data_IF_732765026700
#
_entry.id   IF_732765026700
#
_cell.length_a   1.000
_cell.length_b   1.000
_cell.length_c   1.000
_cell.angle_alpha   90.00
_cell.angle_beta   90.00
_cell.angle_gamma   90.00
#
_symmetry.space_group_name_H-M   'P 1'
#
loop_
_entity.id
_entity.type
_entity.pdbx_description
1 polymer ?
#
# COMPACT_ATOMS: atom_id res chain seq x y z
N UNK A 1 9.65 -75.48 -38.10
CA UNK A 1 9.21 -74.19 -38.35
C UNK A 1 9.01 -73.41 -37.13
N UNK A 2 9.19 -72.56 -36.31
CA UNK A 2 8.47 -71.60 -35.09
C UNK A 2 9.04 -70.34 -35.77
N UNK A 3 7.41 -70.02 -35.62
CA UNK A 3 6.95 -68.41 -35.89
C UNK A 3 7.34 -67.42 -34.15
N UNK A 4 7.88 -66.68 -35.01
CA UNK A 4 8.66 -65.52 -34.31
C UNK A 4 7.44 -64.62 -33.86
N UNK A 5 6.46 -64.39 -32.75
CA UNK A 5 5.88 -63.01 -32.36
C UNK A 5 6.72 -61.60 -32.19
N UNK A 6 6.04 -61.04 -32.61
CA UNK A 6 7.01 -59.49 -33.17
C UNK A 6 6.32 -59.22 -31.43
N UNK A 7 6.80 -58.18 -30.20
CA UNK A 7 6.13 -57.68 -29.22
C UNK A 7 5.96 -55.95 -29.79
N UNK A 8 4.93 -55.36 -28.93
CA UNK A 8 4.66 -53.99 -29.83
C UNK A 8 5.21 -53.01 -28.98
N UNK A 9 5.93 -52.45 -29.73
CA UNK A 9 7.08 -51.04 -28.66
C UNK A 9 5.27 -50.20 -28.24
N UNK A 10 6.29 -50.60 -26.89
CA UNK A 10 4.82 -49.26 -26.35
C UNK A 10 5.83 -47.83 -26.32
N UNK A 11 4.46 -46.69 -26.97
CA UNK A 11 5.23 -45.78 -27.07
C UNK A 11 4.65 -44.67 -25.73
N UNK A 12 5.84 -44.42 -25.28
CA UNK A 12 5.59 -43.59 -24.39
C UNK A 12 5.39 -42.21 -23.97
N UNK A 13 3.84 -41.77 -23.96
CA UNK A 13 3.66 -40.24 -24.50
C UNK A 13 4.17 -39.74 -23.51
N UNK A 14 5.22 -38.78 -23.43
CA UNK A 14 5.48 -37.59 -22.50
C UNK A 14 4.52 -36.92 -22.27
N UNK A 15 3.48 -37.12 -21.60
CA UNK A 15 2.68 -35.53 -21.47
C UNK A 15 3.72 -34.57 -20.44
N UNK A 16 4.17 -33.47 -21.75
CA UNK A 16 4.50 -32.22 -21.37
C UNK A 16 3.63 -31.58 -20.82
N UNK A 17 3.97 -31.41 -19.28
CA UNK A 17 2.93 -30.38 -18.45
C UNK A 17 3.56 -28.91 -18.74
N UNK A 18 2.63 -28.19 -19.54
CA UNK A 18 3.41 -26.78 -19.51
C UNK A 18 2.32 -26.22 -18.10
N UNK A 19 3.63 -26.28 -18.05
CA UNK A 19 3.39 -25.14 -16.66
C UNK A 19 3.38 -23.36 -17.26
N UNK A 20 2.16 -22.89 -17.55
CA UNK A 20 1.90 -21.96 -17.69
C UNK A 20 2.02 -20.67 -16.77
N UNK A 21 3.13 -19.42 -16.87
CA UNK A 21 2.89 -18.70 -15.62
C UNK A 21 1.85 -18.29 -15.27
N UNK A 22 2.24 -18.09 -13.98
CA UNK A 22 1.26 -17.39 -12.58
C UNK A 22 0.62 -16.11 -13.12
N UNK A 23 1.48 -15.60 -14.36
CA UNK A 23 0.75 -14.34 -14.20
C UNK A 23 -0.30 -14.18 -15.12
N UNK A 24 -0.96 -15.17 -15.85
CA UNK A 24 -2.10 -15.45 -16.82
C UNK A 24 -3.54 -14.73 -15.85
N UNK A 25 -3.49 -15.36 -14.47
CA UNK A 25 -4.07 -15.87 -13.82
C UNK A 25 -5.18 -14.32 -12.82
N UNK A 26 -4.36 -13.87 -12.34
CA UNK A 26 -4.30 -12.04 -11.67
C UNK A 26 -4.83 -11.15 -13.27
N UNK A 27 -5.85 -11.76 -13.79
CA UNK A 27 -6.08 -10.40 -14.75
C UNK A 27 -7.44 -11.23 -14.78
N UNK A 28 -7.91 -12.16 -14.47
CA UNK A 28 -9.14 -12.62 -14.69
C UNK A 28 -10.34 -12.43 -13.15
N UNK A 29 -9.88 -11.32 -12.52
CA UNK A 29 -10.92 -10.96 -11.59
C UNK A 29 -11.59 -10.21 -12.28
N UNK A 30 -13.21 -10.54 -12.60
CA UNK A 30 -14.23 -10.55 -12.93
C UNK A 30 -15.34 -9.68 -12.18
N UNK A 31 -16.14 -9.51 -12.08
CA UNK A 31 -17.16 -8.80 -11.33
C UNK A 31 -17.00 -9.11 -10.35
N UNK A 32 -16.45 -8.27 -8.89
CA UNK A 32 -16.94 -7.90 -7.24
C UNK A 32 -17.36 -7.31 -6.80
N UNK A 33 -18.80 -7.44 -6.40
CA UNK A 33 -19.04 -6.32 -5.87
C UNK A 33 -20.42 -5.68 -6.31
N UNK A 34 -20.34 -5.96 -8.00
CA UNK A 34 -20.79 -4.91 -8.97
C UNK A 34 -19.69 -4.62 -9.85
N UNK A 35 -18.57 -4.59 -9.03
CA UNK A 35 -17.33 -3.49 -9.90
C UNK A 35 -16.72 -4.50 -11.07
N UNK A 36 -16.26 -3.90 -12.17
CA UNK A 36 -15.72 -4.57 -12.79
C UNK A 36 -14.09 -4.69 -13.00
N UNK A 37 -13.30 -5.50 -12.50
CA UNK A 37 -12.15 -5.49 -12.08
C UNK A 37 -11.44 -5.36 -12.84
N UNK A 38 -10.60 -4.18 -12.67
CA UNK A 38 -9.91 -3.82 -14.50
C UNK A 38 -9.62 -2.49 -14.30
N UNK A 39 -8.22 -2.56 -14.98
CA UNK A 39 -7.24 -1.16 -15.33
C UNK A 39 -8.57 -0.14 -15.52
N UNK A 40 -8.72 1.15 -14.96
CA UNK A 40 -9.83 2.29 -15.31
C UNK A 40 -11.18 2.01 -15.09
N UNK A 41 -11.63 1.13 -14.44
CA UNK A 41 -13.01 1.05 -13.51
C UNK A 41 -13.20 2.24 -12.86
N UNK A 42 -14.39 1.91 -12.95
CA UNK A 42 -15.64 3.10 -12.00
C UNK A 42 -15.94 2.58 -11.10
N UNK A 43 -15.84 2.47 -10.00
CA UNK A 43 -16.41 1.62 -8.97
C UNK A 43 -16.72 2.66 -7.89
N UNK A 44 -17.30 3.31 -7.61
CA UNK A 44 -17.67 4.65 -7.01
C UNK A 44 -18.83 3.76 -5.87
N UNK A 45 -18.30 4.17 -4.49
CA UNK A 45 -19.76 3.86 -3.55
C UNK A 45 -20.00 2.26 -3.53
N UNK A 46 -18.86 1.54 -4.35
CA UNK A 46 -19.01 0.05 -4.16
C UNK A 46 -18.72 -0.58 -2.66
N UNK A 47 -19.43 -1.88 -2.21
CA UNK A 47 -18.84 -2.48 -1.57
C UNK A 47 -17.93 -3.76 -1.86
N UNK A 48 -16.64 -3.37 -1.36
CA UNK A 48 -15.72 -4.22 -1.68
C UNK A 48 -15.16 -5.43 -0.55
N UNK A 49 -15.79 -4.95 0.00
CA UNK A 49 -15.24 -5.16 1.62
C UNK A 49 -15.38 -7.00 1.65
N UNK A 50 -13.38 -7.35 2.40
CA UNK A 50 -12.64 -8.46 2.41
C UNK A 50 -12.70 -9.00 0.27
N UNK A 51 -12.61 -8.37 -0.20
CA UNK A 51 -12.65 -8.32 -1.44
C UNK A 51 -10.65 -9.31 -1.66
N UNK A 52 -10.75 -10.27 -2.58
CA UNK A 52 -9.87 -10.53 -2.92
C UNK A 52 -9.28 -10.50 -4.46
N UNK A 53 -8.02 -9.50 -4.17
CA UNK A 53 -7.67 -8.46 -5.58
C UNK A 53 -6.35 -8.80 -5.36
N UNK A 54 -5.32 -9.60 -4.93
CA UNK A 54 -4.18 -9.81 -4.99
C UNK A 54 -3.49 -9.84 -6.03
N UNK A 55 -2.42 -8.85 -6.61
CA UNK A 55 -1.66 -8.68 -7.86
C UNK A 55 -2.52 -7.84 -9.06
N UNK A 56 -4.08 -7.81 -9.18
CA UNK A 56 -4.46 -6.79 -9.86
C UNK A 56 -4.20 -5.51 -10.30
N UNK A 57 -4.39 -5.22 -11.83
CA UNK A 57 -4.42 -3.80 -12.40
C UNK A 57 -5.52 -3.28 -12.27
N UNK A 58 -5.28 -2.70 -11.04
CA UNK A 58 -6.05 -1.08 -11.27
C UNK A 58 -5.87 0.09 -10.96
N UNK A 59 -4.93 0.08 -11.81
CA UNK A 59 -4.57 1.75 -12.22
C UNK A 59 -5.43 2.76 -12.92
N UNK A 60 -5.14 3.91 -12.18
CA UNK A 60 -6.52 4.90 -13.21
C UNK A 60 -7.85 4.73 -12.53
N UNK A 61 -8.31 4.01 -11.62
CA UNK A 61 -9.68 3.25 -11.17
C UNK A 61 -10.05 4.44 -10.38
N UNK A 62 -11.40 4.83 -10.18
CA UNK A 62 -12.43 5.33 -9.04
C UNK A 62 -12.38 4.29 -8.50
N UNK A 63 -12.46 4.53 -7.15
CA UNK A 63 -13.31 3.96 -5.74
C UNK A 63 -13.61 4.84 -4.65
N UNK A 64 -13.52 6.37 -5.22
CA UNK A 64 -14.28 6.87 -4.26
C UNK A 64 -15.77 6.59 -3.38
N UNK A 65 -15.52 6.85 -1.87
CA UNK A 65 -16.42 6.11 -0.64
C UNK A 65 -16.88 4.90 -0.98
N UNK A 66 -16.05 4.05 -1.61
CA UNK A 66 -16.20 2.20 -1.68
C UNK A 66 -15.87 1.88 -0.42
N UNK A 67 -16.34 0.94 -0.17
CA UNK A 67 -15.70 0.07 0.79
C UNK A 67 -15.00 -1.18 0.74
N UNK A 68 -13.33 -0.87 0.86
CA UNK A 68 -13.03 -1.99 0.96
C UNK A 68 -12.35 -2.51 1.94
N UNK A 69 -12.46 -2.64 3.02
CA UNK A 69 -12.23 -2.41 4.51
C UNK A 69 -11.71 -4.13 4.34
N UNK A 70 -10.77 -4.33 4.97
CA UNK A 70 -9.92 -5.62 5.13
C UNK A 70 -9.65 -6.57 3.46
N UNK A 71 -10.07 -5.48 2.40
CA UNK A 71 -9.61 -6.27 1.21
C UNK A 71 -8.34 -6.48 1.17
N UNK A 72 -7.84 -7.64 0.35
CA UNK A 72 -6.64 -8.27 -0.30
C UNK A 72 -6.36 -7.57 -1.26
N UNK A 73 -5.48 -6.14 -1.38
CA UNK A 73 -4.85 -5.80 -2.68
C UNK A 73 -3.28 -5.95 -2.71
N UNK A 74 -2.59 -7.06 -2.09
CA UNK A 74 -1.22 -7.30 -2.03
C UNK A 74 -0.70 -6.80 -2.97
N UNK A 75 0.58 -6.52 -3.79
CA UNK A 75 1.50 -6.64 -4.88
C UNK A 75 0.45 -5.74 -5.81
N UNK A 76 -1.15 -4.94 -6.23
CA UNK A 76 -1.76 -5.04 -6.67
C UNK A 76 -0.86 -3.54 -7.29
N UNK A 77 -1.44 -3.18 -8.80
CA UNK A 77 -1.21 -2.05 -9.30
C UNK A 77 -2.53 -1.00 -9.23
N UNK A 78 -2.37 -0.11 -8.44
CA UNK A 78 -2.86 1.22 -8.07
C UNK A 78 -2.01 2.48 -8.37
N UNK A 79 -1.46 2.88 -9.29
CA UNK A 79 -0.99 3.72 -9.89
C UNK A 79 -1.90 4.69 -10.63
N UNK A 80 -2.45 6.00 -9.74
CA UNK A 80 -3.27 7.53 -10.31
C UNK A 80 -4.42 6.65 -10.09
N UNK A 81 -4.86 5.55 -8.96
CA UNK A 81 -6.12 5.53 -8.95
C UNK A 81 -6.70 6.81 -7.84
N UNK A 82 -7.72 6.55 -7.25
CA UNK A 82 -8.65 7.59 -6.63
C UNK A 82 -9.46 6.75 -5.65
N UNK A 83 -9.29 6.62 -4.22
CA UNK A 83 -9.77 5.88 -3.31
C UNK A 83 -9.82 7.41 -2.34
N UNK A 84 -10.50 8.14 -2.66
CA UNK A 84 -10.27 9.30 -1.53
C UNK A 84 -12.22 9.15 -0.86
N UNK A 85 -12.43 9.39 0.40
CA UNK A 85 -13.10 8.96 0.71
C UNK A 85 -13.31 7.40 0.91
N UNK A 86 -12.72 6.58 0.47
CA UNK A 86 -12.89 5.10 0.71
C UNK A 86 -12.68 4.49 1.91
N UNK A 87 -13.05 3.68 2.34
CA UNK A 87 -12.94 2.66 4.05
C UNK A 87 -12.01 1.47 3.56
N UNK A 88 -10.90 1.73 3.79
CA UNK A 88 -9.79 0.64 4.13
C UNK A 88 -8.92 -0.26 4.93
N UNK A 89 -9.79 0.05 6.33
CA UNK A 89 -9.47 0.15 7.38
C UNK A 89 -9.49 -1.59 7.49
N UNK A 90 -8.08 -1.77 7.82
CA UNK A 90 -7.78 -3.20 7.91
C UNK A 90 -6.89 -4.16 6.23
N UNK A 91 -6.96 -3.07 5.57
CA UNK A 91 -6.92 -3.79 4.57
C UNK A 91 -5.51 -4.39 4.09
N UNK A 92 -5.25 -5.23 3.09
CA UNK A 92 -3.95 -5.51 2.94
C UNK A 92 -3.38 -4.91 1.31
N UNK A 93 -2.24 -4.04 1.94
CA UNK A 93 -1.49 -3.11 0.64
C UNK A 93 -0.30 -3.44 0.20
N UNK A 94 0.23 -4.51 1.14
CA UNK A 94 2.01 -4.87 1.01
C UNK A 94 2.10 -5.56 -0.37
N UNK A 95 3.57 -4.27 -0.76
CA UNK A 95 4.03 -4.23 -1.72
C UNK A 95 3.46 -3.68 -3.20
N UNK A 96 2.15 -3.24 -3.11
CA UNK A 96 1.14 -2.84 -4.04
C UNK A 96 1.81 -1.43 -4.40
N UNK A 97 2.04 -1.08 -5.53
CA UNK A 97 2.29 -0.22 -6.37
C UNK A 97 0.85 1.31 -6.32
N UNK A 98 1.33 2.35 -5.84
CA UNK A 98 0.48 3.35 -5.49
C UNK A 98 1.21 4.39 -5.72
N UNK A 99 1.33 4.70 -7.10
CA UNK A 99 2.30 5.97 -7.63
C UNK A 99 0.90 6.82 -7.89
N UNK A 100 1.51 7.90 -7.10
CA UNK A 100 0.42 9.11 -7.15
C UNK A 100 -1.31 8.90 -7.42
N UNK A 101 -1.12 7.98 -5.84
CA UNK A 101 -2.90 7.50 -6.16
C UNK A 101 -3.44 8.55 -5.23
N UNK A 102 -4.64 9.16 -5.20
CA UNK A 102 -5.48 9.43 -4.52
C UNK A 102 -5.96 8.87 -2.99
N UNK A 103 -5.68 9.42 -2.16
CA UNK A 103 -5.83 8.42 -0.54
C UNK A 103 -6.23 10.05 0.25
N UNK A 104 -6.83 10.92 -0.08
CA UNK A 104 -7.82 11.91 0.45
C UNK A 104 -9.03 11.45 1.53
N UNK A 105 -8.36 11.66 2.37
CA UNK A 105 -9.42 11.41 3.81
C UNK A 105 -10.08 9.86 3.66
N UNK A 106 -9.10 9.04 3.19
CA UNK A 106 -9.22 7.31 3.22
C UNK A 106 -9.22 7.44 4.71
N UNK A 107 -9.84 6.00 5.17
CA UNK A 107 -9.92 5.21 5.91
C UNK A 107 -9.21 4.52 6.00
N UNK A 108 -7.62 3.84 6.13
CA UNK A 108 -6.58 2.76 6.69
C UNK A 108 -6.17 2.65 8.07
N UNK A 109 -7.44 2.82 9.25
CA UNK A 109 -6.96 2.35 10.38
C UNK A 109 -6.58 1.00 10.18
N UNK A 110 -5.37 0.80 11.07
CA UNK A 110 -5.00 -0.69 10.93
C UNK A 110 -4.49 -1.60 9.60
N UNK A 111 -4.30 -0.94 8.81
CA UNK A 111 -3.96 -1.36 7.54
C UNK A 111 -3.02 -1.86 6.93
N UNK A 112 -2.42 -3.11 6.22
CA UNK A 112 -1.28 -3.10 6.13
C UNK A 112 -0.37 -2.93 4.67
N UNK A 113 0.79 -2.09 4.57
CA UNK A 113 1.43 -0.85 3.60
C UNK A 113 2.58 -1.18 3.09
N UNK A 114 3.31 -2.55 3.89
CA UNK A 114 4.50 -2.46 4.21
C UNK A 114 5.47 -2.39 2.80
N UNK A 115 6.19 -1.57 2.48
CA UNK A 115 6.74 -2.19 1.25
C UNK A 115 6.53 -1.61 -0.10
N UNK A 116 4.93 -0.63 0.45
CA UNK A 116 4.30 0.03 -0.68
C UNK A 116 4.80 1.17 -1.15
N UNK A 117 4.75 1.12 -2.84
CA UNK A 117 5.20 2.91 -3.28
C UNK A 117 4.24 3.49 -3.20
N UNK A 118 4.02 4.29 -2.84
CA UNK A 118 3.40 5.64 -1.73
C UNK A 118 4.02 7.21 -3.09
N UNK A 119 5.02 6.85 -3.47
CA UNK A 119 5.38 8.28 -3.99
C UNK A 119 4.65 8.76 -4.53
N UNK A 120 4.40 10.29 -4.04
CA UNK A 120 3.67 11.10 -4.96
C UNK A 120 2.47 11.40 -4.67
N UNK A 121 1.88 10.33 -3.35
CA UNK A 121 0.71 10.21 -3.10
C UNK A 121 0.04 11.08 -2.13
N UNK A 122 -1.46 11.21 -2.68
CA UNK A 122 -2.14 12.22 -1.59
C UNK A 122 -2.67 11.72 -0.44
N UNK A 123 -2.19 11.50 0.63
CA UNK A 123 -2.84 11.49 2.24
C UNK A 123 -3.56 12.32 2.62
N UNK A 124 -3.68 13.39 2.74
CA UNK A 124 -4.43 14.71 2.94
C UNK A 124 -5.66 14.08 3.88
N UNK A 125 -5.45 14.35 5.14
CA UNK A 125 -6.31 13.87 5.84
C UNK A 125 -6.88 12.22 5.88
N UNK A 126 -5.72 11.89 5.86
CA UNK A 126 -6.10 10.16 5.78
C UNK A 126 -6.17 10.07 7.45
N UNK A 127 -7.33 8.53 7.72
CA UNK A 127 -6.69 8.34 8.71
C UNK A 127 -5.80 6.53 8.59
N UNK A 128 -4.66 7.14 9.16
CA UNK A 128 -3.47 5.89 9.17
C UNK A 128 -3.21 5.43 10.57
N UNK A 129 -4.02 6.00 11.21
CA UNK A 129 -3.72 5.23 13.21
C UNK A 129 -3.62 3.56 13.50
N UNK A 130 -2.91 3.32 13.30
CA UNK A 130 -2.39 1.96 13.75
C UNK A 130 -1.90 0.97 12.62
N UNK A 131 -1.41 2.42 11.05
CA UNK A 131 -1.50 1.26 10.23
C UNK A 131 0.14 0.85 10.48
N UNK A 132 0.82 -0.08 9.13
CA UNK A 132 2.07 -0.33 8.76
C UNK A 132 2.48 -0.03 7.75
N UNK A 133 3.39 0.94 7.48
CA UNK A 133 3.92 1.36 6.37
C UNK A 133 5.85 1.18 6.39
N UNK A 134 5.95 -0.02 7.18
CA UNK A 134 7.18 -0.59 7.23
C UNK A 134 8.26 -0.44 5.88
N UNK A 135 9.24 -0.04 5.71
CA UNK A 135 10.08 -0.10 4.71
C UNK A 135 8.97 0.49 3.36
N UNK A 136 7.53 1.33 3.78
CA UNK A 136 7.11 1.97 2.07
C UNK A 136 8.01 3.23 1.81
N UNK A 137 7.59 3.36 0.14
CA UNK A 137 8.27 4.36 -0.39
C UNK A 137 6.96 5.88 -0.16
N UNK A 138 7.93 6.58 0.11
CA UNK A 138 6.46 7.48 0.55
C UNK A 138 7.17 8.95 -0.02
N UNK A 139 8.26 9.47 -1.19
CA UNK A 139 9.23 10.40 -1.08
C UNK A 139 8.00 11.23 -1.76
N UNK A 140 8.64 12.66 -1.32
CA UNK A 140 6.89 13.64 -2.07
C UNK A 140 5.52 13.34 -1.69
N UNK A 141 5.35 12.30 -0.76
CA UNK A 141 3.94 12.35 -0.37
C UNK A 141 3.21 13.29 0.46
N UNK A 142 1.82 13.33 0.12
CA UNK A 142 1.42 15.13 1.11
C UNK A 142 1.11 14.07 2.43
N UNK A 143 0.79 14.02 3.22
CA UNK A 143 0.19 13.64 4.51
C UNK A 143 -0.33 14.48 5.47
N UNK A 144 -0.22 15.90 5.02
CA UNK A 144 -1.03 17.04 5.30
C UNK A 144 -2.14 16.81 5.98
N UNK A 145 -2.43 17.35 7.44
CA UNK A 145 -3.84 16.88 8.62
C UNK A 145 -4.02 15.41 8.65
N UNK A 146 -2.90 14.37 8.36
CA UNK A 146 -3.15 12.97 8.01
C UNK A 146 -3.35 12.64 9.91
N UNK A 147 -3.89 11.71 10.46
CA UNK A 147 -4.11 11.09 11.44
C UNK A 147 -3.22 9.80 11.26
N UNK A 148 -1.61 9.63 11.65
CA UNK A 148 -1.35 8.91 11.78
C UNK A 148 -0.55 8.38 13.48
N UNK A 149 -1.52 8.89 14.13
CA UNK A 149 -1.27 7.76 15.85
C UNK A 149 -0.80 6.58 15.87
N UNK A 150 0.37 6.36 16.24
CA UNK A 150 1.04 5.21 16.30
C UNK A 150 1.49 4.15 15.21
N UNK A 151 1.18 4.90 14.18
CA UNK A 151 1.39 4.61 13.02
C UNK A 151 3.04 3.63 13.18
N UNK A 152 3.18 2.67 12.02
CA UNK A 152 4.70 2.35 12.14
C UNK A 152 5.23 3.01 10.73
N UNK A 153 6.42 3.71 10.41
CA UNK A 153 7.31 4.19 9.08
C UNK A 153 8.78 3.45 9.88
N UNK A 154 8.93 2.18 10.39
CA UNK A 154 10.13 1.44 10.57
C UNK A 154 10.96 1.27 9.15
N UNK A 155 12.09 2.27 9.10
CA UNK A 155 12.74 2.43 7.75
C UNK A 155 12.00 3.02 6.18
N UNK A 156 10.98 3.47 6.31
CA UNK A 156 10.13 3.95 5.32
C UNK A 156 11.07 4.95 4.44
N UNK A 157 10.77 5.23 3.22
CA UNK A 157 11.59 6.53 2.61
C UNK A 157 10.49 7.70 2.35
N UNK A 158 10.63 8.02 3.02
CA UNK A 158 9.51 9.87 3.27
C UNK A 158 10.77 10.97 2.55
N UNK A 159 11.74 11.08 1.84
CA UNK A 159 12.47 12.14 1.16
C UNK A 159 11.80 12.92 0.89
N UNK A 160 11.68 14.54 1.49
CA UNK A 160 10.60 15.62 0.83
C UNK A 160 8.96 15.44 0.88
N UNK A 161 8.81 14.29 2.38
CA UNK A 161 7.26 14.11 2.06
C UNK A 161 6.60 15.55 3.15
N UNK A 162 5.31 16.00 2.60
CA UNK A 162 4.85 16.53 3.53
C UNK A 162 3.69 15.80 4.93
N UNK A 163 4.57 16.50 6.41
CA UNK A 163 3.87 15.78 6.93
C UNK A 163 2.98 17.11 8.15
N UNK A 164 2.91 18.16 7.80
CA UNK A 164 2.39 19.73 8.04
C UNK A 164 1.24 19.25 8.87
N UNK A 165 1.09 19.98 10.17
CA UNK A 165 -0.12 19.06 11.47
C UNK A 165 -0.38 18.26 11.10
N UNK A 166 0.28 17.00 10.73
CA UNK A 166 0.21 15.77 11.14
C UNK A 166 0.00 15.13 12.81
N UNK A 167 -1.05 14.40 12.95
CA UNK A 167 -0.84 13.82 14.30
C UNK A 167 0.32 12.07 14.43
N UNK A 168 1.15 12.75 14.64
CA UNK A 168 2.22 11.60 14.79
C UNK A 168 2.12 10.76 16.35
N UNK A 169 1.93 10.87 16.93
CA UNK A 169 1.68 10.52 19.05
C UNK A 169 1.73 9.27 19.15
N UNK A 170 3.24 8.79 19.40
CA UNK A 170 3.32 7.64 19.45
C UNK A 170 3.59 6.74 18.25
N UNK A 171 4.14 7.74 17.08
CA UNK A 171 4.50 6.90 15.77
C UNK A 171 5.77 6.53 15.86
N UNK A 172 6.09 5.66 15.19
CA UNK A 172 7.75 5.06 14.62
C UNK A 172 8.10 5.20 13.58
N UNK A 173 9.35 6.10 13.43
CA UNK A 173 10.12 6.08 12.60
C UNK A 173 11.29 5.75 12.58
N UNK A 174 11.76 4.55 13.12
CA UNK A 174 12.71 4.15 13.39
C UNK A 174 14.01 3.97 12.08
N UNK A 175 15.01 4.19 11.44
CA UNK A 175 15.77 3.71 10.88
C UNK A 175 14.52 4.76 9.52
N UNK A 176 14.43 5.64 9.54
CA UNK A 176 13.35 6.05 8.41
C UNK A 176 14.04 7.25 7.92
N UNK A 177 14.12 7.43 6.45
CA UNK A 177 14.59 8.57 5.85
C UNK A 177 13.69 9.41 5.62
N UNK A 178 13.57 10.89 6.36
CA UNK A 178 13.17 11.83 6.46
C UNK A 178 13.78 13.27 5.95
N UNK A 179 14.95 12.72 4.89
CA UNK A 179 15.70 13.89 4.37
C UNK A 179 14.87 14.84 3.92
N UNK A 180 14.41 16.19 4.28
CA UNK A 180 13.92 17.68 3.90
C UNK A 180 12.49 17.22 3.69
N UNK A 181 12.00 16.54 5.02
CA UNK A 181 10.76 16.04 5.67
C UNK A 181 10.14 17.21 5.99
N UNK A 182 8.84 17.86 5.83
CA UNK A 182 8.37 18.67 6.61
C UNK A 182 7.19 18.31 7.32
N UNK A 183 7.76 18.83 8.81
CA UNK A 183 6.90 18.25 10.25
C UNK A 183 6.36 19.94 11.06
N UNK A 184 6.63 20.75 9.82
CA UNK A 184 5.57 22.04 10.61
C UNK A 184 4.25 21.77 11.12
N UNK A 185 3.89 21.94 12.68
CA UNK A 185 3.04 21.93 13.27
C UNK A 185 2.69 20.43 13.62
N UNK A 186 3.42 19.77 13.25
CA UNK A 186 3.07 18.16 13.69
C UNK A 186 3.21 17.76 14.92
N UNK A 187 2.55 16.61 15.55
CA UNK A 187 2.28 16.43 17.01
C UNK A 187 3.21 15.35 17.12
N UNK A 188 4.16 15.06 17.71
CA UNK A 188 5.47 14.20 17.67
C UNK A 188 5.71 13.44 18.98
N UNK A 189 4.29 13.77 19.86
CA UNK A 189 4.50 13.75 21.34
C UNK A 189 4.40 12.24 21.55
N UNK A 190 5.69 11.50 22.10
CA UNK A 190 6.07 10.37 22.19
C UNK A 190 6.49 9.07 20.58
N UNK A 191 6.47 10.18 19.76
CA UNK A 191 6.93 9.59 19.15
C UNK A 191 8.74 9.08 18.65
N UNK A 192 9.65 7.83 17.91
CA UNK A 192 10.32 7.19 17.91
C UNK A 192 10.91 7.39 17.14
N UNK A 193 12.00 8.45 16.34
CA UNK A 193 12.72 8.93 15.22
C UNK A 193 14.34 8.21 15.40
N UNK A 194 14.58 7.53 16.47
CA UNK A 194 15.88 6.83 16.42
C UNK A 194 16.61 6.20 15.16
N UNK A 195 17.74 6.75 15.23
CA UNK A 195 18.56 6.27 13.82
C UNK A 195 17.53 7.02 12.17
N UNK A 196 16.64 7.80 12.51
CA UNK A 196 16.34 8.18 11.54
C UNK A 196 17.07 9.50 10.76
N UNK A 197 17.06 9.68 8.94
CA UNK A 197 17.81 10.58 8.67
C UNK A 197 17.36 11.73 8.97
N UNK A 198 17.33 12.42 9.60
CA UNK A 198 16.45 14.06 9.67
C UNK A 198 17.42 15.45 8.36
N UNK A 199 18.37 15.10 8.07
CA UNK A 199 19.07 16.05 7.04
C UNK A 199 18.01 17.13 6.36
N UNK A 200 18.05 18.22 6.59
CA UNK A 200 16.68 19.24 6.57
C UNK A 200 15.41 19.40 6.37
N UNK A 201 15.24 18.32 7.52
CA UNK A 201 13.71 18.37 8.15
C UNK A 201 13.29 19.28 8.32
N UNK A 202 12.18 19.84 8.72
CA UNK A 202 11.65 21.01 8.83
C UNK A 202 10.25 20.92 10.19
N UNK A 203 10.90 21.39 11.90
CA UNK A 203 10.33 21.25 12.70
C UNK A 203 9.51 22.39 13.10
N UNK A 204 9.38 23.65 12.00
CA UNK A 204 8.97 24.72 12.85
C UNK A 204 7.55 24.46 13.61
N UNK A 205 7.86 24.99 14.86
CA UNK A 205 6.43 24.28 15.74
C UNK A 205 5.58 23.01 15.87
N UNK A 206 6.65 22.21 15.85
CA UNK A 206 6.44 20.91 16.07
C UNK A 206 6.20 20.56 17.49
N UNK A 207 5.23 19.75 17.93
CA UNK A 207 5.34 18.43 19.57
C UNK A 207 5.69 17.95 19.46
N UNK A 208 7.41 17.96 20.56
CA UNK A 208 8.28 16.43 20.78
C UNK A 208 8.15 16.17 21.71
N UNK A 209 7.52 16.58 22.68
CA UNK A 209 7.26 16.21 24.36
C UNK A 209 7.80 14.32 23.91
N UNK A 210 8.45 14.22 24.80
CA UNK A 210 9.00 12.97 25.23
C UNK A 210 9.12 11.80 23.41
N UNK A 211 9.61 12.34 22.37
CA UNK A 211 9.67 12.17 20.96
C UNK A 211 11.62 11.67 21.50
N UNK A 212 11.57 10.30 20.80
CA UNK A 212 13.06 10.20 20.86
C UNK A 212 13.46 10.44 19.41
N UNK A 213 15.06 10.70 19.88
CA UNK A 213 15.92 11.22 18.00
C UNK A 213 15.07 12.16 17.43
N UNK A 214 14.11 13.03 17.93
CA UNK A 214 14.19 14.75 17.76
C UNK A 214 14.97 15.70 17.90
N UNK A 215 15.03 16.57 16.96
CA UNK A 215 15.89 17.67 17.26
C UNK A 215 15.19 18.74 18.05
#
# INVERSE_FOLDING_TARGET
MPKTRAAPLAILSATFLLTLPLTAEAQRAGNVGGCDIRRGTLCTNMNLNGAELPGVNLANSQFTRSDLSGANLRGATLNEANFSQAEMAGAMLDEASMLRTNLRGTRLTGASLKGTNLRNAILQNADLHDADLSAAQLGGADLTNARAERTRFDGAELPRANLRAAKLSGASFVGANLQGANFTRAQLVNADLTGANLDQAIFLNAQTEGCKGCP
#
